data_IF_554076853295
#
_entry.id   IF_554076853295
#
_cell.length_a   1.000
_cell.length_b   1.000
_cell.length_c   1.000
_cell.angle_alpha   90.00
_cell.angle_beta   90.00
_cell.angle_gamma   90.00
#
_symmetry.space_group_name_H-M   'P 1'
#
loop_
_entity.id
_entity.type
_entity.pdbx_description
1 polymer ?
#
# COMPACT_ATOMS: atom_id res chain seq x y z
N UNK A 1 11.98 12.71 -19.33
CA UNK A 1 11.27 13.55 -18.95
C UNK A 1 10.17 12.93 -18.03
N UNK A 2 9.30 13.88 -17.06
CA UNK A 2 8.22 13.33 -16.18
C UNK A 2 6.92 14.04 -16.94
N UNK A 3 6.00 13.26 -17.31
CA UNK A 3 4.60 13.66 -17.72
C UNK A 3 4.04 13.90 -16.79
N UNK A 4 3.77 15.41 -16.77
CA UNK A 4 3.08 16.51 -15.92
C UNK A 4 1.40 16.20 -16.01
N UNK A 5 1.58 15.68 -16.85
CA UNK A 5 -0.23 15.87 -17.29
C UNK A 5 -0.90 14.49 -16.36
N UNK A 6 -0.09 13.83 -16.44
CA UNK A 6 -0.77 12.34 -15.63
C UNK A 6 0.01 12.10 -14.23
N UNK A 7 0.90 13.02 -13.96
CA UNK A 7 1.36 13.19 -12.48
C UNK A 7 1.11 13.56 -12.01
N UNK A 8 0.90 13.26 -10.40
CA UNK A 8 -0.23 14.00 -8.94
C UNK A 8 0.73 13.89 -8.05
N UNK A 9 2.35 13.61 -8.30
CA UNK A 9 3.23 13.56 -7.23
C UNK A 9 3.95 14.59 -7.39
N UNK A 10 4.60 15.42 -6.44
CA UNK A 10 4.98 16.65 -6.65
C UNK A 10 6.66 16.35 -6.81
N UNK A 11 7.53 17.06 -7.43
CA UNK A 11 8.62 17.00 -7.14
C UNK A 11 9.33 17.48 -5.86
N UNK A 12 10.24 16.68 -4.93
CA UNK A 12 10.72 16.92 -3.93
C UNK A 12 11.95 17.90 -3.80
N UNK A 13 12.28 19.08 -3.01
CA UNK A 13 12.71 20.19 -2.76
C UNK A 13 12.41 20.35 -1.50
N UNK A 14 13.85 20.63 -0.71
CA UNK A 14 14.08 20.90 0.80
C UNK A 14 13.75 22.13 1.00
N UNK A 15 13.41 22.93 0.33
CA UNK A 15 13.22 24.40 0.29
C UNK A 15 11.72 24.55 0.20
N UNK A 16 11.07 24.20 -1.03
CA UNK A 16 10.27 24.77 -1.34
C UNK A 16 8.46 23.86 -1.41
N UNK A 17 9.49 21.78 -1.10
CA UNK A 17 8.40 21.26 -0.57
C UNK A 17 9.07 20.33 0.05
N UNK A 18 9.63 20.40 1.33
CA UNK A 18 10.11 19.19 1.65
C UNK A 18 9.08 18.59 2.60
N UNK A 19 8.08 18.49 2.37
CA UNK A 19 6.93 17.73 2.70
C UNK A 19 7.05 16.05 1.65
N UNK A 20 7.54 16.29 1.32
CA UNK A 20 8.13 14.55 0.48
C UNK A 20 8.17 14.90 -1.39
N UNK A 21 7.83 13.73 -2.28
CA UNK A 21 7.50 13.59 -3.41
C UNK A 21 8.52 12.69 -3.98
N UNK A 22 8.97 12.96 -5.28
CA UNK A 22 9.75 12.13 -6.41
C UNK A 22 11.32 13.21 -6.23
N UNK A 23 12.30 12.54 -6.88
CA UNK A 23 13.44 12.94 -6.77
C UNK A 23 14.24 12.30 -7.82
N UNK A 24 14.86 12.47 -9.07
CA UNK A 24 15.29 12.02 -9.98
C UNK A 24 16.90 11.95 -9.57
N UNK A 25 17.53 11.37 -10.08
CA UNK A 25 19.03 10.74 -10.08
C UNK A 25 19.49 11.35 -11.24
N UNK A 26 19.68 12.58 -11.91
CA UNK A 26 20.25 13.20 -12.72
C UNK A 26 21.33 12.97 -13.60
N UNK A 27 22.37 12.29 -12.34
CA UNK A 27 23.82 11.39 -12.64
C UNK A 27 23.75 10.50 -13.63
N UNK A 28 22.47 9.33 -13.13
CA UNK A 28 22.45 8.76 -13.69
C UNK A 28 21.22 8.37 -14.91
N UNK A 29 21.13 9.31 -15.58
CA UNK A 29 20.44 9.79 -16.37
C UNK A 29 21.14 9.70 -18.09
N UNK A 30 21.83 9.16 -18.38
CA UNK A 30 23.46 9.12 -19.31
C UNK A 30 23.30 7.13 -19.87
N UNK A 31 23.35 7.23 -20.91
CA UNK A 31 23.76 6.09 -21.62
C UNK A 31 25.01 6.26 -21.87
N UNK A 32 26.03 5.41 -21.27
CA UNK A 32 27.52 5.37 -21.24
C UNK A 32 27.66 4.88 -22.84
N UNK A 33 28.76 5.61 -23.45
CA UNK A 33 29.62 5.28 -25.31
C UNK A 33 29.53 3.77 -24.49
N UNK A 34 29.34 3.54 -25.73
CA UNK A 34 29.21 1.45 -26.18
C UNK A 34 28.23 0.81 -25.04
N UNK A 35 27.16 1.35 -24.88
CA UNK A 35 26.39 0.94 -24.16
C UNK A 35 25.05 0.99 -24.87
N UNK A 36 23.94 -0.03 -24.50
CA UNK A 36 22.77 0.18 -25.46
C UNK A 36 21.60 0.23 -24.31
N UNK A 37 21.97 0.56 -22.70
CA UNK A 37 21.40 0.17 -21.69
C UNK A 37 21.82 1.87 -20.83
N UNK A 38 20.47 1.93 -20.34
CA UNK A 38 20.69 3.67 -19.72
C UNK A 38 19.47 3.07 -18.30
N UNK A 39 20.20 3.26 -17.16
CA UNK A 39 19.44 3.02 -16.04
C UNK A 39 18.80 4.63 -15.27
N UNK A 40 17.41 4.54 -14.95
CA UNK A 40 17.24 6.08 -14.42
C UNK A 40 17.54 5.38 -12.88
N UNK A 41 17.53 6.36 -12.04
CA UNK A 41 17.10 6.26 -10.46
C UNK A 41 16.27 7.50 -10.18
N UNK A 42 15.11 6.58 -9.02
CA UNK A 42 14.00 7.41 -8.95
C UNK A 42 13.81 7.08 -7.18
N UNK A 43 13.96 8.17 -6.54
CA UNK A 43 13.53 8.12 -5.26
C UNK A 43 12.69 9.16 -4.57
N UNK A 44 12.17 7.94 -4.05
CA UNK A 44 10.48 8.53 -3.33
C UNK A 44 10.99 9.22 -1.32
N UNK A 45 10.56 10.52 -1.64
CA UNK A 45 10.28 11.40 -0.21
C UNK A 45 9.17 10.62 0.10
N UNK A 46 8.62 10.05 1.35
CA UNK A 46 7.32 9.64 2.12
C UNK A 46 6.57 11.48 2.42
N UNK A 47 5.42 11.37 2.06
CA UNK A 47 4.70 12.44 2.39
C UNK A 47 3.40 11.95 2.48
N UNK A 48 2.87 12.70 3.74
CA UNK A 48 1.53 12.55 4.15
C UNK A 48 0.12 12.28 3.13
N UNK A 49 0.31 11.91 2.09
CA UNK A 49 -0.37 12.05 0.92
C UNK A 49 -1.01 10.45 0.93
N UNK A 50 -0.40 9.93 0.82
CA UNK A 50 -0.04 8.59 0.56
C UNK A 50 -0.80 7.45 1.59
N UNK A 51 -0.86 8.23 2.43
CA UNK A 51 -2.18 7.44 3.11
C UNK A 51 -3.31 7.33 2.97
N UNK A 52 -3.85 8.60 1.98
CA UNK A 52 -4.95 9.18 1.72
C UNK A 52 -5.26 8.58 0.35
N UNK A 53 -4.92 8.85 -0.29
CA UNK A 53 -4.75 8.47 -2.36
C UNK A 53 -3.38 7.65 -2.63
N UNK A 54 -3.78 7.21 -3.89
CA UNK A 54 -2.82 6.98 -4.47
C UNK A 54 -1.76 8.03 -5.40
N UNK A 55 -0.40 8.14 -4.72
CA UNK A 55 0.18 9.22 -5.63
C UNK A 55 1.06 8.30 -6.76
N UNK A 56 0.75 9.35 -8.15
CA UNK A 56 1.29 8.34 -9.27
C UNK A 56 2.50 9.42 -10.00
N UNK A 57 3.63 8.77 -10.23
CA UNK A 57 4.67 9.48 -11.51
C UNK A 57 4.70 8.71 -12.75
N UNK A 58 4.42 9.54 -13.50
CA UNK A 58 4.41 9.00 -15.10
C UNK A 58 5.80 9.48 -15.71
N UNK A 59 6.68 8.94 -15.71
CA UNK A 59 7.99 9.02 -16.61
C UNK A 59 7.67 8.76 -18.31
N UNK A 60 7.89 9.64 -18.89
CA UNK A 60 8.04 9.20 -20.88
C UNK A 60 9.33 9.51 -21.22
N UNK A 61 9.73 9.15 -22.42
CA UNK A 61 10.75 8.61 -22.78
C UNK A 61 10.51 10.03 -24.50
N UNK A 62 11.29 10.75 -24.27
CA UNK A 62 10.76 11.89 -25.49
C UNK A 62 12.49 11.94 -26.16
N UNK A 63 12.17 12.11 -27.77
CA UNK A 63 12.89 12.07 -28.80
C UNK A 63 14.03 13.19 -28.23
N UNK A 64 15.51 13.16 -28.76
CA UNK A 64 16.09 14.25 -28.32
C UNK A 64 17.06 14.41 -29.92
N UNK A 65 18.25 15.06 -29.50
CA UNK A 65 19.21 15.47 -30.25
C UNK A 65 20.27 14.04 -30.71
N UNK A 66 20.12 13.22 -29.46
CA UNK A 66 20.43 11.52 -29.90
C UNK A 66 20.12 10.35 -30.15
N UNK A 67 18.49 10.46 -29.43
CA UNK A 67 17.87 9.33 -29.57
C UNK A 67 16.27 9.88 -30.17
N UNK A 68 15.96 8.75 -30.99
CA UNK A 68 14.48 8.53 -31.25
C UNK A 68 14.09 7.42 -30.49
N UNK A 69 12.87 7.78 -30.00
CA UNK A 69 11.77 7.23 -29.53
C UNK A 69 10.90 6.74 -30.50
N UNK A 70 10.98 5.04 -30.18
CA UNK A 70 10.15 4.41 -31.18
C UNK A 70 9.03 4.27 -30.67
N UNK A 71 7.97 4.25 -31.79
CA UNK A 71 6.54 3.91 -31.14
C UNK A 71 5.89 2.56 -30.35
N UNK A 72 5.25 2.48 -29.91
CA UNK A 72 4.65 1.93 -29.42
C UNK A 72 4.13 0.83 -29.77
N UNK A 73 4.46 -0.37 -29.50
CA UNK A 73 4.65 -1.74 -30.17
C UNK A 73 2.89 -2.06 -29.88
N UNK A 74 2.39 -3.18 -30.29
CA UNK A 74 1.14 -3.57 -30.51
C UNK A 74 1.76 -5.03 -29.84
N UNK A 75 1.46 -5.56 -28.14
CA UNK A 75 1.14 -6.62 -28.19
C UNK A 75 0.06 -7.70 -28.75
N UNK A 76 0.35 -8.89 -29.26
CA UNK A 76 -0.95 -9.59 -29.69
C UNK A 76 -0.86 -10.88 -28.36
N UNK A 77 -1.73 -11.16 -27.86
CA UNK A 77 -1.31 -11.75 -26.99
C UNK A 77 -2.37 -13.43 -27.62
N UNK A 78 -1.27 -14.03 -27.73
CA UNK A 78 -1.39 -15.12 -29.13
C UNK A 78 -2.29 -16.17 -28.20
N UNK A 79 -2.77 -16.22 -26.99
CA UNK A 79 -3.60 -17.13 -26.14
C UNK A 79 -5.30 -16.35 -25.71
N UNK A 80 -5.17 -15.44 -26.32
CA UNK A 80 -6.47 -15.04 -26.06
C UNK A 80 -6.91 -14.45 -27.54
N UNK A 81 -7.84 -14.27 -27.94
CA UNK A 81 -8.74 -14.08 -28.98
C UNK A 81 -8.95 -12.12 -28.87
N UNK A 82 -8.78 -11.65 -27.64
CA UNK A 82 -9.32 -10.22 -27.51
C UNK A 82 -7.99 -9.44 -28.28
N UNK A 83 -8.76 -8.23 -28.56
CA UNK A 83 -8.16 -6.97 -29.56
C UNK A 83 -6.61 -6.92 -28.30
N UNK A 84 -5.47 -6.89 -29.77
CA UNK A 84 -3.86 -6.69 -29.17
C UNK A 84 -4.13 -5.20 -28.32
N UNK A 85 -3.89 -5.18 -26.89
CA UNK A 85 -3.38 -4.32 -26.25
C UNK A 85 -2.35 -3.53 -26.67
N UNK A 86 -2.64 -2.19 -27.09
CA UNK A 86 -1.07 -1.23 -27.36
C UNK A 86 -0.43 -0.66 -26.03
N UNK A 87 0.56 -1.62 -26.57
CA UNK A 87 1.43 -1.20 -24.88
C UNK A 87 2.57 -0.12 -25.07
N UNK A 88 1.89 1.22 -24.67
CA UNK A 88 3.35 2.61 -24.79
C UNK A 88 4.59 1.64 -24.04
N UNK A 89 5.30 1.51 -24.48
CA UNK A 89 6.68 1.14 -23.96
C UNK A 89 7.17 2.39 -23.90
N UNK A 90 6.95 3.64 -23.71
CA UNK A 90 7.56 4.80 -24.30
C UNK A 90 7.27 6.13 -22.61
N UNK A 91 6.48 4.69 -21.87
CA UNK A 91 5.93 5.44 -20.91
C UNK A 91 6.26 4.70 -19.61
N UNK A 92 6.46 5.19 -18.72
CA UNK A 92 6.28 3.87 -16.90
C UNK A 92 5.50 4.57 -15.86
N UNK A 93 4.67 3.81 -15.33
CA UNK A 93 3.99 4.61 -14.29
C UNK A 93 4.60 3.69 -13.13
N UNK A 94 4.64 4.76 -12.26
CA UNK A 94 4.77 4.14 -10.87
C UNK A 94 3.67 5.08 -9.61
N UNK A 95 3.10 3.58 -9.03
CA UNK A 95 1.98 3.96 -7.71
C UNK A 95 2.78 3.76 -6.82
N UNK A 96 2.29 5.11 -5.98
CA UNK A 96 3.31 5.35 -4.29
C UNK A 96 1.91 5.40 -3.84
N UNK A 97 1.70 4.25 -2.70
CA UNK A 97 0.39 4.69 -1.53
C UNK A 97 0.54 3.67 -0.54
N UNK A 98 0.66 3.88 0.81
CA UNK A 98 0.63 3.66 1.69
C UNK A 98 -1.18 3.18 2.56
N UNK A 99 -1.82 3.45 1.39
CA UNK A 99 -3.56 2.86 1.94
C UNK A 99 -3.58 1.13 1.97
N UNK A 100 -3.90 0.75 3.17
CA UNK A 100 -4.21 -0.97 2.93
C UNK A 100 -5.02 -1.54 2.67
N UNK A 101 -5.40 -2.11 1.44
CA UNK A 101 -6.56 -2.64 0.85
C UNK A 101 -6.84 -3.93 1.71
N UNK A 102 -8.12 -4.30 1.27
CA UNK A 102 -8.34 -5.60 2.13
C UNK A 102 -8.31 -6.86 1.17
N UNK A 103 -7.34 -7.34 2.07
CA UNK A 103 -6.88 -8.80 1.23
C UNK A 103 -7.66 -9.84 0.92
N UNK A 104 -7.50 -10.44 -0.29
CA UNK A 104 -8.56 -11.39 -0.81
C UNK A 104 -8.94 -12.52 0.59
N UNK A 105 -7.84 -12.69 1.39
CA UNK A 105 -7.81 -13.64 1.87
C UNK A 105 -8.47 -13.18 3.58
N UNK A 106 -9.15 -12.56 3.42
CA UNK A 106 -9.88 -11.96 4.59
C UNK A 106 -11.09 -12.34 4.69
N UNK A 107 -11.49 -12.34 3.24
CA UNK A 107 -13.06 -13.25 2.92
C UNK A 107 -12.68 -14.92 3.05
N UNK A 108 -11.99 -15.17 2.30
CA UNK A 108 -11.55 -16.74 2.60
C UNK A 108 -11.28 -17.37 3.60
N UNK A 109 -10.66 -16.39 4.72
CA UNK A 109 -10.81 -17.19 6.68
C UNK A 109 -11.84 -16.62 7.20
N UNK A 110 -12.93 -16.01 6.78
CA UNK A 110 -13.78 -15.37 7.50
C UNK A 110 -13.31 -14.63 8.49
N UNK A 111 -12.62 -14.19 8.29
CA UNK A 111 -11.91 -12.74 9.24
C UNK A 111 -13.39 -11.92 10.05
N UNK A 112 -14.04 -11.61 9.01
CA UNK A 112 -14.96 -10.53 9.55
C UNK A 112 -15.80 -10.87 10.99
N UNK A 113 -15.55 -12.69 10.61
CA UNK A 113 -16.64 -13.14 12.20
C UNK A 113 -15.95 -12.95 13.16
N UNK A 114 -14.47 -13.09 13.34
CA UNK A 114 -13.47 -13.15 14.06
C UNK A 114 -13.10 -11.80 14.41
N UNK A 115 -12.70 -10.96 13.60
CA UNK A 115 -12.24 -8.99 13.83
C UNK A 115 -13.32 -8.27 13.75
N UNK A 116 -14.16 -8.68 13.12
CA UNK A 116 -15.39 -7.59 12.88
C UNK A 116 -14.95 -7.54 11.24
N UNK A 117 -15.79 -6.15 10.90
CA UNK A 117 -15.72 -5.74 9.48
C UNK A 117 -14.33 -5.27 8.77
N UNK A 118 -13.88 -5.02 7.84
CA UNK A 118 -12.31 -4.64 7.64
C UNK A 118 -13.04 -3.34 7.56
N UNK A 119 -11.44 -2.76 8.18
CA UNK A 119 -10.98 -1.15 7.36
C UNK A 119 -9.53 -1.22 7.42
N UNK A 120 -8.97 -0.39 7.14
CA UNK A 120 -7.50 -0.26 7.46
C UNK A 120 -6.83 0.19 8.15
N UNK A 121 -7.28 0.87 9.29
CA UNK A 121 -7.42 1.14 11.14
C UNK A 121 -6.92 -0.47 11.81
N UNK A 122 -8.28 -1.12 11.65
CA UNK A 122 -8.04 -2.58 12.46
C UNK A 122 -7.28 -3.78 11.80
N UNK A 123 -7.19 -3.46 10.33
CA UNK A 123 -6.31 -4.02 9.78
C UNK A 123 -4.69 -4.31 10.28
N UNK A 124 -4.47 -2.76 10.39
CA UNK A 124 -2.93 -2.05 10.47
C UNK A 124 -2.67 -2.65 12.26
N UNK A 125 -4.04 -2.53 12.95
CA UNK A 125 -3.59 -2.77 14.11
C UNK A 125 -3.40 -4.20 14.69
N UNK A 126 -4.04 -4.98 13.90
CA UNK A 126 -3.88 -6.68 13.72
C UNK A 126 -2.59 -6.67 13.10
N UNK A 127 -2.14 -6.50 12.57
CA UNK A 127 -0.66 -7.14 11.69
C UNK A 127 0.52 -6.39 12.82
N UNK A 128 0.44 -5.08 13.52
CA UNK A 128 0.97 -4.84 14.27
C UNK A 128 1.13 -5.04 15.71
N UNK A 129 -0.15 -5.79 16.35
CA UNK A 129 -0.20 -6.81 17.30
C UNK A 129 0.23 -8.21 16.70
N UNK A 130 0.07 -8.93 16.45
CA UNK A 130 0.47 -10.30 15.66
C UNK A 130 1.76 -10.30 14.72
N UNK A 131 2.45 -9.46 14.43
CA UNK A 131 3.36 -9.01 13.71
C UNK A 131 2.80 -9.62 12.02
N UNK A 132 2.01 -9.55 11.95
CA UNK A 132 1.62 -9.87 10.45
C UNK A 132 2.15 -8.74 9.43
N UNK A 133 2.75 -9.35 8.46
CA UNK A 133 3.10 -8.64 7.27
C UNK A 133 2.27 -8.56 5.79
N UNK A 134 1.89 -8.19 4.94
CA UNK A 134 0.76 -8.26 3.85
C UNK A 134 1.05 -10.27 3.10
N UNK A 135 2.06 -10.35 3.10
CA UNK A 135 2.47 -11.82 2.38
C UNK A 135 1.79 -12.61 3.89
N UNK A 136 1.69 -12.81 5.08
CA UNK A 136 0.81 -13.42 5.63
C UNK A 136 -0.51 -13.51 5.66
N UNK A 137 -0.93 -12.90 5.03
CA UNK A 137 -2.40 -12.48 4.28
C UNK A 137 -2.23 -13.28 2.72
N UNK A 138 -1.23 -13.91 2.50
CA UNK A 138 -1.41 -14.74 1.12
C UNK A 138 -1.42 -16.61 2.12
N UNK A 139 -1.81 -17.22 0.41
CA UNK A 139 -1.85 -18.42 0.98
C UNK A 139 0.02 -19.28 1.04
N UNK A 140 0.99 -18.45 0.73
CA UNK A 140 2.56 -18.31 1.26
C UNK A 140 2.74 -19.06 2.42
N UNK A 141 2.63 -18.19 3.47
CA UNK A 141 3.05 -18.32 4.96
C UNK A 141 2.09 -19.99 5.61
N UNK A 142 0.74 -19.45 5.44
CA UNK A 142 -0.21 -20.03 6.37
C UNK A 142 -0.24 -20.16 7.53
N UNK A 143 0.42 -18.70 7.87
CA UNK A 143 -0.30 -18.36 9.12
C UNK A 143 -1.57 -17.76 9.68
N UNK A 144 -1.89 -17.30 8.41
CA UNK A 144 -3.62 -16.77 8.49
C UNK A 144 -4.12 -17.77 7.94
N UNK A 145 -5.06 -18.41 8.89
CA UNK A 145 -5.60 -19.76 8.33
C UNK A 145 -6.85 -19.84 9.24
N UNK A 146 -8.22 -20.21 8.63
CA UNK A 146 -9.37 -20.67 9.07
C UNK A 146 -9.24 -20.97 10.50
N UNK A 147 -8.73 -21.50 10.58
CA UNK A 147 -8.60 -23.18 11.98
C UNK A 147 -7.86 -22.00 12.80
N UNK A 148 -6.74 -20.87 12.77
CA UNK A 148 -6.12 -20.16 13.32
C UNK A 148 -7.11 -18.91 14.36
N UNK A 149 -8.21 -18.83 13.39
CA UNK A 149 -8.77 -17.25 13.55
C UNK A 149 -9.27 -17.47 15.35
N UNK A 150 -9.60 -18.51 15.78
CA UNK A 150 -10.58 -18.62 17.10
C UNK A 150 -9.38 -17.72 17.89
N UNK A 151 -8.20 -18.55 17.99
CA UNK A 151 -7.14 -18.02 18.63
C UNK A 151 -6.56 -16.77 18.34
N UNK A 152 -6.75 -16.45 17.31
CA UNK A 152 -5.67 -14.57 17.01
C UNK A 152 -7.21 -13.71 17.42
N UNK A 153 -8.46 -14.28 17.36
CA UNK A 153 -9.46 -13.51 17.95
C UNK A 153 -9.69 -13.04 19.36
N UNK A 154 -9.34 -14.58 20.31
CA UNK A 154 -8.91 -14.67 21.71
C UNK A 154 -7.79 -13.83 22.14
N UNK A 155 -6.97 -13.54 21.44
CA UNK A 155 -5.47 -12.81 21.85
C UNK A 155 -6.00 -11.68 22.15
N UNK A 156 -7.04 -11.20 20.82
CA UNK A 156 -6.80 -9.89 20.52
C UNK A 156 -7.94 -9.35 21.04
N UNK A 157 -8.83 -9.80 21.47
CA UNK A 157 -10.18 -9.57 22.69
C UNK A 157 -9.22 -9.58 24.21
N UNK A 158 -8.39 -10.64 24.29
CA UNK A 158 -7.60 -10.02 25.63
C UNK A 158 -6.76 -9.28 26.00
N UNK A 159 -6.17 -8.65 24.40
CA UNK A 159 -5.05 -7.11 24.43
C UNK A 159 -6.14 -5.83 24.86
N UNK A 160 -7.42 -6.40 24.00
CA UNK A 160 -8.01 -4.75 23.60
C UNK A 160 -9.16 -4.98 24.95
N UNK A 161 -8.85 -5.78 25.77
CA UNK A 161 -9.37 -5.64 27.42
C UNK A 161 -9.00 -5.53 28.10
N UNK A 162 -7.08 -5.84 28.10
CA UNK A 162 -6.39 -4.99 28.97
C UNK A 162 -5.76 -3.65 28.74
N UNK A 163 -5.72 -3.12 27.74
CA UNK A 163 -5.95 -1.83 27.01
C UNK A 163 -7.04 -0.77 27.78
N UNK A 164 -8.60 -1.42 27.35
CA UNK A 164 -9.74 -0.75 27.97
C UNK A 164 -9.29 -0.65 29.59
N UNK A 165 -8.96 -1.84 30.04
CA UNK A 165 -8.49 -1.60 31.86
C UNK A 165 -7.84 -0.72 32.09
N UNK A 166 -6.38 -0.24 31.41
CA UNK A 166 -5.89 0.89 31.64
C UNK A 166 -5.86 1.58 31.53
N UNK A 167 -7.22 2.09 30.78
CA UNK A 167 -7.80 3.63 30.60
C UNK A 167 -6.76 4.16 29.02
N UNK A 168 -6.30 2.97 28.10
CA UNK A 168 -5.45 3.45 27.03
C UNK A 168 -6.41 2.33 26.01
N UNK A 169 -7.97 2.57 25.15
CA UNK A 169 -8.35 1.39 24.59
C UNK A 169 -8.04 1.47 23.07
N UNK A 170 -7.77 1.01 22.19
CA UNK A 170 -8.01 1.13 21.03
C UNK A 170 -9.13 1.59 20.19
N UNK A 171 -8.87 2.88 19.12
CA UNK A 171 -10.02 3.35 18.49
C UNK A 171 -10.24 2.88 17.10
N UNK A 172 -11.19 2.48 16.47
CA UNK A 172 -11.40 2.36 15.08
C UNK A 172 -11.17 3.11 14.20
N UNK A 173 -11.96 3.49 13.20
CA UNK A 173 -11.89 3.84 11.99
C UNK A 173 -12.76 5.05 11.89
N UNK A 174 -13.57 4.72 12.74
CA UNK A 174 -15.05 5.87 12.84
C UNK A 174 -14.84 6.79 14.24
N UNK A 175 -13.48 6.43 15.00
CA UNK A 175 -13.25 7.11 16.11
C UNK A 175 -14.08 6.48 17.63
N UNK A 176 -14.92 5.23 17.11
CA UNK A 176 -15.65 4.11 18.70
C UNK A 176 -14.38 3.38 18.99
N UNK A 177 -14.51 2.55 20.27
CA UNK A 177 -13.42 1.55 20.67
C UNK A 177 -13.56 0.70 19.33
N UNK A 178 -12.39 0.09 19.38
CA UNK A 178 -11.78 -1.12 18.53
C UNK A 178 -12.94 -2.07 18.95
N UNK A 179 -14.41 -2.55 18.26
CA UNK A 179 -14.92 -3.69 19.26
C UNK A 179 -15.24 -4.97 17.95
N UNK A 180 -14.89 -6.02 18.99
CA UNK A 180 -14.61 -7.40 17.62
C UNK A 180 -16.15 -8.01 18.03
N UNK A 181 -16.76 -8.92 17.23
CA UNK A 181 -17.78 -9.76 16.66
C UNK A 181 -18.19 -10.12 18.48
N UNK A 182 -19.46 -10.36 19.04
CA UNK A 182 -20.16 -10.98 19.99
C UNK A 182 -19.14 -12.05 20.90
N UNK A 183 -19.08 -13.06 19.93
CA UNK A 183 -18.41 -13.75 20.16
C UNK A 183 -16.73 -14.06 21.48
N UNK A 184 -16.62 -12.64 20.88
CA UNK A 184 -15.39 -12.01 21.06
C UNK A 184 -15.37 -10.48 22.00
N UNK A 185 -16.44 -10.25 22.20
CA UNK A 185 -16.99 -8.70 22.70
C UNK A 185 -15.79 -8.41 23.84
N UNK A 186 -15.55 -7.12 23.63
CA UNK A 186 -14.66 -6.37 24.48
C UNK A 186 -15.34 -5.32 25.43
N UNK A 187 -15.20 -5.69 26.76
CA UNK A 187 -16.22 -4.92 28.04
C UNK A 187 -15.36 -3.51 27.68
N UNK A 188 -16.49 -2.30 27.54
CA UNK A 188 -15.68 -0.58 27.64
C UNK A 188 -16.77 -0.38 28.74
N UNK A 189 -17.51 -0.72 29.39
CA UNK A 189 -18.08 0.16 30.35
C UNK A 189 -17.86 0.85 31.99
N UNK A 190 -16.46 0.12 32.23
CA UNK A 190 -15.21 0.48 33.04
C UNK A 190 -14.12 1.51 32.84
N UNK A 191 -13.95 1.98 31.52
CA UNK A 191 -13.29 2.82 31.03
C UNK A 191 -12.82 4.10 31.27
N UNK A 192 -11.97 4.08 31.93
CA UNK A 192 -11.46 6.02 32.57
C UNK A 192 -10.15 6.09 31.82
N UNK A 193 -10.51 6.97 31.00
CA UNK A 193 -8.91 7.35 30.31
C UNK A 193 -7.90 8.26 31.10
N UNK A 194 -7.01 7.57 30.57
CA UNK A 194 -5.69 8.46 31.02
C UNK A 194 -5.73 9.66 30.79
N UNK A 195 -5.23 10.85 31.76
CA UNK A 195 -5.49 11.98 31.32
C UNK A 195 -4.38 12.56 30.51
#
# INVERSE_FOLDING_TARGET
>A
VVDEERTTMTSYDAVTNPDGGYMMDFDTLKIKAGSNEGTVGVRFMRNASIKKQVDTLVLKLEANQYFEVLNAYKSSNVWSNTTADTIDGTRYTFLISEIYTQPSRWGDVAADQYFGKWNPVRYAYINGFFGFTTTDWTWATGKVSKGRMPFYARELQSELQRRADEGDPVYDEDGSYMQLPDAYRVDYSNVVLKP
#
